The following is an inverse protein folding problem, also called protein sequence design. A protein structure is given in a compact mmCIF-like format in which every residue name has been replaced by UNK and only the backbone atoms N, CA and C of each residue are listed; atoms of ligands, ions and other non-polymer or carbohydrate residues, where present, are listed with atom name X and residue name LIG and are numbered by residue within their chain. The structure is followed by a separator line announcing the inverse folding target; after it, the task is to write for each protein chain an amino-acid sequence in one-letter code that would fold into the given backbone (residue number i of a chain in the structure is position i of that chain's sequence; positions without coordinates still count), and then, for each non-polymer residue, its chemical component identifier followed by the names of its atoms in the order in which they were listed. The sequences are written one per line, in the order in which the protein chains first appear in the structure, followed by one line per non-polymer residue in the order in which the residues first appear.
data_IF_865944885581
#
_entry.id   IF_865944885581
#
_cell.length_a   1.000
_cell.length_b   1.000
_cell.length_c   1.000
_cell.angle_alpha   90.00
_cell.angle_beta   90.00
_cell.angle_gamma   90.00
#
_symmetry.space_group_name_H-M   'P 1'
#
loop_
_entity.id
_entity.type
_entity.pdbx_description
1 polymer ?
#
# COMPACT_ATOMS: atom_id res chain seq x y z
N UNK A 1 15.47 12.03 -70.03
CA UNK A 1 15.45 10.86 -69.04
C UNK A 1 14.79 11.33 -67.71
N UNK A 2 13.31 10.38 -67.76
CA UNK A 2 13.05 10.15 -66.13
C UNK A 2 12.78 11.57 -64.78
N UNK A 3 11.27 12.08 -64.25
CA UNK A 3 10.77 11.28 -63.53
C UNK A 3 11.11 12.17 -62.01
N UNK A 4 10.03 13.07 -61.87
CA UNK A 4 8.79 12.93 -60.98
C UNK A 4 9.41 11.83 -59.44
N UNK A 5 9.34 12.18 -58.00
CA UNK A 5 7.80 12.43 -57.36
C UNK A 5 8.97 12.20 -55.57
N UNK A 6 7.90 12.96 -55.36
CA UNK A 6 7.43 12.15 -53.66
C UNK A 6 8.67 12.69 -52.69
N UNK A 7 8.32 14.11 -52.22
CA UNK A 7 8.37 13.92 -50.88
C UNK A 7 7.80 12.99 -50.12
N UNK A 8 8.83 12.13 -49.88
CA UNK A 8 8.75 10.91 -48.65
C UNK A 8 7.71 11.51 -47.55
N UNK A 9 6.45 11.00 -47.06
CA UNK A 9 5.71 10.62 -46.02
C UNK A 9 6.93 10.58 -44.89
N UNK A 10 7.99 10.43 -44.68
CA UNK A 10 9.00 10.00 -43.46
C UNK A 10 9.65 10.83 -42.76
N UNK A 11 9.27 12.46 -42.81
CA UNK A 11 10.05 13.59 -42.04
C UNK A 11 9.22 14.60 -41.59
N UNK A 12 7.88 14.10 -41.53
CA UNK A 12 6.58 14.39 -41.01
C UNK A 12 6.28 13.51 -39.71
N UNK A 13 6.98 12.30 -39.76
CA UNK A 13 6.96 11.33 -38.52
C UNK A 13 8.04 11.51 -37.35
N UNK A 14 8.90 12.33 -37.61
CA UNK A 14 9.78 12.97 -36.15
C UNK A 14 9.78 13.63 -35.72
N UNK A 15 7.71 14.24 -35.55
CA UNK A 15 7.98 15.51 -35.22
C UNK A 15 6.54 15.55 -34.00
N UNK A 16 5.96 14.65 -34.20
CA UNK A 16 4.41 13.61 -33.47
C UNK A 16 4.45 12.70 -32.65
N UNK A 17 5.93 12.13 -32.85
CA UNK A 17 6.06 11.02 -32.22
C UNK A 17 6.43 10.99 -30.68
N UNK A 18 7.07 11.71 -29.86
CA UNK A 18 7.79 11.84 -28.89
C UNK A 18 6.63 12.42 -27.05
N UNK A 19 5.60 12.80 -27.91
CA UNK A 19 4.72 13.71 -26.71
C UNK A 19 3.53 13.07 -26.13
N UNK A 20 2.98 11.67 -26.52
CA UNK A 20 2.13 10.94 -25.97
C UNK A 20 2.23 9.85 -25.20
N UNK A 21 3.53 9.49 -24.66
CA UNK A 21 3.46 8.10 -24.38
C UNK A 21 3.76 8.47 -22.66
N UNK A 22 3.92 9.69 -21.97
CA UNK A 22 3.23 9.99 -20.50
C UNK A 22 2.35 10.70 -20.33
N UNK A 23 1.58 10.82 -20.63
CA UNK A 23 0.44 11.75 -20.36
C UNK A 23 -1.19 10.88 -19.98
N UNK A 24 -0.99 9.59 -20.07
CA UNK A 24 -2.32 8.45 -20.64
C UNK A 24 -2.59 7.32 -19.48
N UNK A 25 -1.57 7.61 -18.70
CA UNK A 25 -1.75 6.50 -17.58
C UNK A 25 -2.76 6.53 -16.03
N UNK A 26 -3.05 8.05 -15.88
CA UNK A 26 -4.01 8.24 -15.14
C UNK A 26 -4.91 9.01 -14.71
N UNK A 27 -6.31 9.03 -16.25
CA UNK A 27 -6.92 9.74 -15.76
C UNK A 27 -7.99 9.16 -14.88
N UNK A 28 -8.11 9.32 -13.92
CA UNK A 28 -9.60 8.80 -13.25
C UNK A 28 -10.11 7.65 -13.50
N UNK A 29 -10.02 6.50 -13.73
CA UNK A 29 -10.57 5.68 -14.57
C UNK A 29 -12.46 5.36 -14.11
N UNK A 30 -12.78 5.92 -14.87
CA UNK A 30 -14.47 6.61 -14.38
C UNK A 30 -15.08 5.17 -14.68
N UNK A 31 -14.70 3.82 -14.93
CA UNK A 31 -15.38 2.49 -15.13
C UNK A 31 -15.27 1.59 -13.90
N UNK A 32 -13.97 2.09 -13.39
CA UNK A 32 -14.15 1.67 -11.92
C UNK A 32 -14.59 2.86 -10.78
N UNK A 33 -14.86 4.50 -10.60
CA UNK A 33 -15.52 4.81 -9.91
C UNK A 33 -14.28 5.31 -9.33
N UNK A 34 -13.29 4.78 -8.87
CA UNK A 34 -11.89 5.47 -7.83
C UNK A 34 -11.35 6.76 -8.41
N UNK A 35 -10.82 7.35 -7.38
CA UNK A 35 -10.20 8.43 -7.56
C UNK A 35 -8.48 8.40 -8.07
N UNK A 36 -8.09 9.30 -8.33
CA UNK A 36 -6.72 9.46 -8.89
C UNK A 36 -5.57 8.70 -7.91
N UNK A 37 -5.72 9.61 -6.73
CA UNK A 37 -5.04 8.63 -5.81
C UNK A 37 -5.09 7.04 -5.50
N UNK A 38 -6.40 6.47 -5.66
CA UNK A 38 -6.39 5.13 -5.21
C UNK A 38 -5.94 4.35 -6.28
N UNK A 39 -5.91 4.93 -7.37
CA UNK A 39 -5.52 4.45 -8.82
C UNK A 39 -4.00 4.07 -8.77
N UNK A 40 -3.46 5.60 -8.83
CA UNK A 40 -2.07 5.53 -8.21
C UNK A 40 -1.47 4.61 -7.11
N UNK A 41 -2.31 4.37 -5.63
CA UNK A 41 -1.34 4.04 -5.27
C UNK A 41 -1.78 2.22 -5.35
N UNK A 42 -2.66 1.88 -5.99
CA UNK A 42 -2.59 0.47 -6.29
C UNK A 42 -2.02 0.04 -7.23
N UNK A 43 -1.62 0.90 -8.56
CA UNK A 43 -0.82 0.46 -9.69
C UNK A 43 0.77 0.75 -8.78
N UNK A 44 1.04 2.07 -7.97
CA UNK A 44 2.21 1.68 -7.38
C UNK A 44 2.83 0.66 -6.43
N UNK A 45 1.72 0.04 -6.00
CA UNK A 45 1.84 -0.70 -4.52
C UNK A 45 1.92 -2.51 -5.65
N UNK A 46 1.81 -2.67 -6.76
CA UNK A 46 2.30 -3.45 -7.87
C UNK A 46 3.18 -3.21 -8.18
N UNK A 47 3.77 -2.12 -8.99
CA UNK A 47 5.29 -2.19 -9.26
C UNK A 47 6.20 -1.90 -8.40
N UNK A 48 6.00 -1.60 -6.61
CA UNK A 48 7.03 -1.83 -5.43
C UNK A 48 6.67 -2.96 -5.91
N UNK A 49 5.81 -4.05 -5.39
CA UNK A 49 6.33 -5.32 -4.71
C UNK A 49 6.72 -5.99 -6.34
N UNK A 50 6.26 -6.10 -7.30
CA UNK A 50 7.54 -6.30 -9.01
C UNK A 50 8.91 -6.06 -8.42
N UNK A 51 9.42 -5.47 -7.71
CA UNK A 51 11.16 -4.22 -7.86
C UNK A 51 11.15 -3.51 -8.67
N UNK A 52 10.25 -2.93 -9.29
CA UNK A 52 10.21 -2.18 -10.38
C UNK A 52 9.91 -0.90 -10.06
N UNK A 53 10.85 -0.09 -8.85
CA UNK A 53 10.92 0.78 -8.22
C UNK A 53 10.70 2.05 -8.51
N UNK A 54 11.44 2.29 -9.95
CA UNK A 54 11.27 3.72 -10.63
C UNK A 54 9.69 4.03 -11.02
N UNK A 55 9.41 2.63 -11.54
CA UNK A 55 7.95 2.71 -12.11
C UNK A 55 6.77 3.31 -10.57
N UNK A 56 7.17 2.28 -9.72
CA UNK A 56 6.37 2.59 -8.60
C UNK A 56 6.70 4.07 -7.91
N UNK A 57 7.64 4.58 -7.82
CA UNK A 57 7.69 6.23 -7.68
C UNK A 57 6.99 7.29 -8.70
N UNK A 58 7.23 6.68 -9.56
CA UNK A 58 6.41 7.94 -10.65
C UNK A 58 4.69 7.70 -10.38
N UNK A 59 4.04 6.54 -10.42
CA UNK A 59 3.02 6.17 -9.95
C UNK A 59 2.38 7.02 -8.56
N UNK A 60 3.42 6.78 -7.32
CA UNK A 60 2.86 6.96 -6.16
C UNK A 60 3.14 8.67 -5.91
N UNK A 61 3.69 8.96 -6.49
CA UNK A 61 4.28 10.66 -6.59
C UNK A 61 3.32 11.48 -7.51
N UNK A 62 2.96 10.74 -8.48
CA UNK A 62 1.56 11.50 -9.66
C UNK A 62 0.57 11.91 -8.52
N UNK A 63 0.15 10.27 -8.30
CA UNK A 63 -0.87 10.57 -7.21
C UNK A 63 -1.14 11.44 -5.56
N UNK A 64 0.15 11.42 -5.34
CA UNK A 64 0.27 12.24 -4.25
C UNK A 64 0.44 13.69 -4.78
N UNK A 65 1.19 14.32 -6.37
CA UNK A 65 0.92 15.74 -6.57
C UNK A 65 -0.84 16.03 -7.01
N UNK A 66 -1.39 15.28 -7.34
CA UNK A 66 -2.86 15.27 -7.41
C UNK A 66 -3.75 15.95 -6.01
N UNK A 67 -3.20 15.15 -5.24
CA UNK A 67 -3.60 15.80 -3.46
C UNK A 67 -3.07 16.89 -3.43
N UNK A 68 -1.94 17.14 -3.11
CA UNK A 68 -1.10 17.94 -2.58
C UNK A 68 -0.04 18.95 -4.13
N UNK A 69 -0.83 19.51 -4.55
CA UNK A 69 -0.32 20.01 -5.96
C UNK A 69 0.84 21.48 -5.73
N UNK A 70 0.52 21.71 -4.54
CA UNK A 70 1.23 23.23 -3.87
C UNK A 70 2.61 22.67 -3.36
N UNK A 71 2.87 21.54 -2.71
CA UNK A 71 4.30 20.97 -1.85
C UNK A 71 4.90 20.37 -2.93
N UNK A 72 6.53 21.17 -2.62
CA UNK A 72 7.44 21.20 -2.87
C UNK A 72 8.88 20.61 -1.73
N UNK A 73 9.59 20.29 -2.47
CA UNK A 73 11.05 19.43 -1.64
C UNK A 73 11.87 20.61 -1.30
N UNK A 74 12.26 21.15 0.11
CA UNK A 74 13.24 21.61 0.47
C UNK A 74 14.41 20.79 0.72
N UNK A 75 15.62 20.98 -0.02
CA UNK A 75 16.69 19.65 0.09
C UNK A 75 17.28 19.73 1.04
N UNK A 76 17.30 20.27 2.09
CA UNK A 76 17.93 20.32 3.42
C UNK A 76 17.71 19.25 4.20
N UNK A 77 19.33 19.25 5.01
CA UNK A 77 19.18 17.80 6.11
C UNK A 77 18.41 17.89 6.97
N UNK A 78 18.36 19.06 8.01
CA UNK A 78 17.69 20.28 8.74
C UNK A 78 16.26 19.72 8.72
N UNK A 79 15.83 20.44 7.34
CA UNK A 79 14.34 19.84 6.83
C UNK A 79 14.32 18.77 7.06
N UNK A 80 15.01 17.82 6.43
CA UNK A 80 14.53 16.33 6.33
C UNK A 80 14.15 15.89 7.47
N UNK A 81 15.49 16.02 8.62
CA UNK A 81 15.27 15.38 9.98
C UNK A 81 13.96 16.07 10.74
N UNK A 82 13.81 17.26 10.59
CA UNK A 82 13.05 18.02 11.25
C UNK A 82 10.93 17.12 10.60
N UNK A 83 11.48 17.49 9.29
CA UNK A 83 9.81 16.54 8.81
C UNK A 83 9.74 15.48 9.34
N UNK A 84 10.59 14.45 9.54
CA UNK A 84 10.60 13.18 10.12
C UNK A 84 9.99 12.78 11.25
N UNK A 85 10.46 13.92 12.20
CA UNK A 85 10.22 13.89 13.62
C UNK A 85 8.29 14.13 13.42
N UNK A 86 7.63 14.71 12.47
CA UNK A 86 6.35 14.76 12.39
C UNK A 86 5.56 13.46 12.16
N UNK A 87 6.25 12.16 12.03
CA UNK A 87 6.11 10.86 11.23
C UNK A 87 5.16 10.45 11.84
N UNK A 88 4.74 11.08 13.39
CA UNK A 88 3.62 10.08 14.55
C UNK A 88 2.49 10.85 14.47
N UNK A 89 2.53 12.47 14.36
CA UNK A 89 1.32 13.11 14.10
C UNK A 89 0.36 12.95 12.95
N UNK A 90 -0.91 12.23 13.00
CA UNK A 90 -1.59 12.04 11.94
C UNK A 90 -1.99 13.17 10.98
N UNK A 91 -1.78 14.07 11.47
CA UNK A 91 -2.10 15.12 10.54
C UNK A 91 -1.56 15.49 9.62
N UNK A 92 -0.38 15.73 9.98
CA UNK A 92 0.94 16.58 9.40
C UNK A 92 1.90 15.01 8.95
N UNK A 93 1.30 13.92 9.23
CA UNK A 93 2.37 12.57 8.86
C UNK A 93 2.13 12.42 7.37
N UNK A 94 1.53 12.49 6.66
CA UNK A 94 1.45 12.27 5.41
C UNK A 94 1.70 13.92 4.33
N UNK A 95 1.83 15.05 4.34
CA UNK A 95 2.86 16.02 3.49
C UNK A 95 4.13 16.02 4.22
N UNK A 96 4.37 15.47 5.49
CA UNK A 96 5.80 15.32 6.00
C UNK A 96 6.30 14.04 5.17
N UNK A 97 5.85 12.40 5.39
CA UNK A 97 6.68 11.91 4.41
C UNK A 97 6.51 11.59 2.49
N UNK A 98 5.73 12.74 2.34
CA UNK A 98 5.74 13.40 1.02
C UNK A 98 6.82 14.00 0.49
N UNK A 99 6.97 15.27 1.55
CA UNK A 99 8.26 15.95 1.32
C UNK A 99 9.93 15.47 1.83
N UNK A 100 9.98 14.46 2.88
CA UNK A 100 10.83 13.77 2.98
C UNK A 100 11.06 12.74 1.64
N UNK A 101 9.90 12.17 1.31
CA UNK A 101 10.05 11.47 0.38
C UNK A 101 10.93 11.41 -1.02
N UNK A 102 10.35 13.23 -1.31
CA UNK A 102 10.97 14.03 -2.57
C UNK A 102 12.21 14.43 -1.92
N UNK A 103 12.70 14.57 -0.80
CA UNK A 103 14.15 14.82 -0.40
C UNK A 103 15.02 12.98 -0.84
N UNK A 104 14.63 11.93 -0.52
CA UNK A 104 15.24 10.84 -0.95
C UNK A 104 15.43 10.54 -2.10
N UNK A 105 14.32 11.31 -3.25
CA UNK A 105 14.80 11.13 -4.48
C UNK A 105 15.72 11.86 -4.97
N UNK A 106 15.86 13.16 -4.78
CA UNK A 106 16.53 13.60 -5.11
C UNK A 106 18.09 13.67 -4.76
N UNK A 107 17.96 12.66 -3.68
CA UNK A 107 19.27 12.21 -3.04
C UNK A 107 19.60 11.21 -3.21
N UNK A 108 18.73 10.29 -4.63
CA UNK A 108 19.13 9.18 -4.89
C UNK A 108 18.93 7.61 -4.18
N UNK A 109 17.97 7.88 -2.98
CA UNK A 109 17.19 7.14 -2.18
C UNK A 109 15.98 6.36 -2.85
N UNK A 110 16.37 5.99 -3.56
CA UNK A 110 14.79 5.80 -4.49
C UNK A 110 14.01 4.51 -3.79
N UNK A 111 14.35 3.49 -3.03
CA UNK A 111 13.23 2.10 -2.25
C UNK A 111 13.01 3.16 -1.00
N UNK A 112 13.97 3.77 -0.27
CA UNK A 112 13.48 4.68 0.40
C UNK A 112 12.05 6.03 0.16
N UNK A 113 12.29 6.77 -0.84
CA UNK A 113 11.52 7.62 -1.66
C UNK A 113 10.40 7.07 -1.85
N UNK A 114 10.32 5.57 -2.55
CA UNK A 114 8.95 5.24 -2.88
C UNK A 114 8.32 4.27 -1.73
N UNK A 115 9.14 3.98 -0.52
CA UNK A 115 8.34 3.62 0.91
C UNK A 115 7.66 4.87 1.52
N UNK A 116 8.39 6.13 1.27
CA UNK A 116 7.65 7.26 2.05
C UNK A 116 6.64 7.78 1.29
N UNK A 117 6.36 7.91 -0.10
CA UNK A 117 5.37 8.05 -1.20
C UNK A 117 4.04 7.07 -1.03
N UNK A 118 4.35 5.70 -1.30
CA UNK A 118 3.55 4.53 -0.58
C UNK A 118 2.65 4.85 1.04
N UNK A 119 3.61 5.41 1.97
CA UNK A 119 3.05 5.07 3.42
C UNK A 119 2.35 6.57 3.43
N UNK A 120 2.67 7.58 2.47
CA UNK A 120 1.74 8.78 2.69
C UNK A 120 0.09 8.48 1.99
N UNK A 121 0.45 7.80 0.51
CA UNK A 121 -0.33 7.28 0.01
C UNK A 121 -2.07 6.50 0.83
N UNK A 122 -0.87 5.75 1.78
CA UNK A 122 -1.80 4.59 2.52
C UNK A 122 -2.54 5.17 3.70
N UNK A 123 -2.14 6.14 4.30
CA UNK A 123 -2.54 7.03 5.13
C UNK A 123 -3.36 7.54 4.53
N UNK A 124 -3.95 8.28 3.49
CA UNK A 124 -4.65 8.75 2.85
C UNK A 124 -5.79 7.51 2.45
N UNK A 125 -5.51 6.24 1.97
CA UNK A 125 -6.37 5.40 2.00
C UNK A 125 -6.79 4.83 2.71
N UNK A 126 -6.37 4.95 4.34
CA UNK A 126 -6.47 4.41 5.50
C UNK A 126 -7.69 5.24 6.24
N UNK A 127 -7.75 6.47 5.97
CA UNK A 127 -8.16 7.91 6.39
C UNK A 127 -6.92 8.16 7.89
N UNK A 128 -6.23 7.89 7.88
CA UNK A 128 -5.19 7.60 8.75
C UNK A 128 -5.69 6.58 10.05
N UNK A 129 -6.31 5.42 9.55
CA UNK A 129 -6.71 4.36 9.78
C UNK A 129 -5.23 3.62 10.35
N UNK A 130 -5.38 2.47 11.23
CA UNK A 130 -3.73 1.81 11.64
C UNK A 130 -4.01 0.53 12.11
N UNK A 131 -3.85 -0.77 11.52
CA UNK A 131 -4.03 -2.06 11.84
C UNK A 131 -3.98 -2.57 13.16
N UNK A 132 -4.96 -3.10 13.67
CA UNK A 132 -4.43 -3.40 15.12
C UNK A 132 -3.97 -4.88 15.05
N UNK A 133 -4.74 -5.75 13.87
CA UNK A 133 -4.26 -7.22 14.32
C UNK A 133 -5.29 -7.93 14.87
N UNK A 134 -5.97 -9.33 14.53
CA UNK A 134 -7.29 -10.13 14.94
C UNK A 134 -7.58 -10.01 16.09
N UNK A 135 -6.63 -10.12 16.92
CA UNK A 135 -6.54 -10.54 18.68
C UNK A 135 -6.89 -9.27 19.41
N UNK A 136 -6.19 -7.85 18.98
CA UNK A 136 -6.79 -6.80 19.82
C UNK A 136 -7.79 -6.05 18.74
N UNK A 137 -8.02 -6.08 17.79
CA UNK A 137 -9.08 -5.32 17.22
C UNK A 137 -10.48 -5.96 17.23
N UNK A 138 -10.41 -7.40 16.73
CA UNK A 138 -11.75 -8.07 16.04
C UNK A 138 -12.37 -9.40 17.20
N UNK A 139 -11.76 -10.23 17.64
CA UNK A 139 -11.76 -11.57 18.38
C UNK A 139 -12.17 -11.18 19.80
N UNK A 140 -12.41 -10.41 20.35
CA UNK A 140 -13.45 -9.91 21.85
C UNK A 140 -14.70 -10.12 21.51
N UNK A 141 -15.15 -9.14 20.09
CA UNK A 141 -16.22 -8.69 20.37
C UNK A 141 -17.24 -9.86 19.12
N UNK A 142 -16.06 -10.03 17.88
CA UNK A 142 -16.28 -10.87 16.93
C UNK A 142 -16.30 -12.49 17.51
N UNK A 143 -16.03 -12.93 18.23
CA UNK A 143 -15.55 -14.56 18.54
C UNK A 143 -15.48 -15.74 17.91
N UNK A 144 -17.00 -16.15 17.51
CA UNK A 144 -17.79 -16.72 16.34
C UNK A 144 -17.15 -16.80 15.04
N UNK A 145 -16.89 -15.59 14.67
CA UNK A 145 -16.31 -15.05 13.59
C UNK A 145 -15.08 -15.75 13.31
N UNK A 146 -14.31 -15.15 14.47
CA UNK A 146 -13.19 -15.21 14.64
C UNK A 146 -12.40 -16.92 14.52
N UNK A 147 -13.22 -17.88 14.98
CA UNK A 147 -13.47 -18.83 15.46
C UNK A 147 -13.53 -19.86 13.91
N UNK A 148 -14.30 -19.06 13.18
CA UNK A 148 -14.63 -19.50 11.90
C UNK A 148 -13.46 -19.14 10.91
N UNK A 149 -12.66 -18.14 10.69
CA UNK A 149 -11.44 -17.58 10.49
C UNK A 149 -10.85 -18.48 10.50
N UNK A 150 -10.16 -18.27 11.77
CA UNK A 150 -8.96 -19.23 11.92
C UNK A 150 -8.53 -20.39 11.15
N UNK A 151 -9.84 -20.68 11.26
CA UNK A 151 -9.55 -22.56 10.22
C UNK A 151 -9.61 -22.29 9.15
N UNK A 152 -9.60 -21.51 8.15
CA UNK A 152 -9.60 -20.86 6.85
C UNK A 152 -8.24 -20.90 6.38
N UNK A 153 -7.72 -21.31 4.87
CA UNK A 153 -6.30 -20.65 4.40
C UNK A 153 -5.33 -19.65 4.52
N UNK A 154 -6.75 -18.62 4.74
CA UNK A 154 -6.49 -17.12 5.13
C UNK A 154 -5.36 -16.66 5.89
N UNK A 155 -6.52 -17.48 7.11
CA UNK A 155 -5.84 -17.37 8.43
C UNK A 155 -4.53 -18.01 8.54
N UNK A 156 -4.25 -19.22 7.88
CA UNK A 156 -2.97 -20.07 7.83
C UNK A 156 -1.74 -19.41 6.83
N UNK A 157 -2.30 -18.55 5.64
CA UNK A 157 -1.37 -18.15 4.40
C UNK A 157 0.00 -17.77 5.21
N UNK A 158 0.28 -17.24 5.74
CA UNK A 158 1.59 -16.76 6.03
C UNK A 158 2.42 -18.24 6.52
N UNK A 159 1.99 -19.25 7.16
CA UNK A 159 2.24 -20.91 7.53
C UNK A 159 2.70 -21.54 6.66
N UNK A 160 2.26 -21.45 5.16
CA UNK A 160 2.65 -21.86 3.97
C UNK A 160 4.10 -21.23 3.48
N UNK A 161 4.34 -20.57 4.33
CA UNK A 161 5.45 -19.28 3.94
C UNK A 161 6.91 -20.26 4.48
N UNK A 162 6.90 -20.85 5.61
CA UNK A 162 7.51 -21.56 6.41
C UNK A 162 8.29 -22.69 5.61
N UNK A 163 9.55 -22.93 5.96
CA UNK A 163 10.25 -24.40 5.41
C UNK A 163 9.39 -25.37 5.39
N UNK A 164 9.30 -26.36 4.76
CA UNK A 164 8.45 -28.09 4.69
C UNK A 164 7.33 -27.33 4.48
N UNK A 165 6.85 -26.27 4.74
CA UNK A 165 5.15 -26.01 4.49
C UNK A 165 4.71 -26.00 2.91
N UNK A 166 3.81 -26.76 3.25
CA UNK A 166 3.01 -26.54 1.52
C UNK A 166 3.67 -27.29 0.64
N UNK A 167 4.92 -28.21 0.71
CA UNK A 167 5.75 -28.63 -0.08
C UNK A 167 5.77 -29.07 -1.51
N UNK A 168 4.61 -29.90 -1.46
CA UNK A 168 3.75 -30.22 -2.81
C UNK A 168 3.39 -28.75 -3.74
N UNK A 169 2.73 -28.39 -2.99
CA UNK A 169 2.23 -27.51 -3.89
C UNK A 169 3.31 -26.12 -4.64
N UNK A 170 4.74 -25.90 -3.46
CA UNK A 170 5.79 -25.16 -3.64
C UNK A 170 6.51 -25.69 -5.09
N UNK A 171 6.45 -27.22 -5.08
CA UNK A 171 7.23 -27.90 -6.05
C UNK A 171 6.44 -27.70 -7.57
N UNK A 172 4.94 -28.34 -7.30
CA UNK A 172 4.14 -27.35 -8.36
C UNK A 172 4.43 -26.26 -9.21
N UNK A 173 5.09 -25.37 -8.46
CA UNK A 173 4.91 -23.83 -8.46
C UNK A 173 6.66 -23.70 -8.80
N UNK A 174 7.84 -24.45 -8.87
CA UNK A 174 9.07 -24.31 -9.07
C UNK A 174 9.60 -23.58 -8.16
N UNK A 175 9.52 -23.68 -6.60
CA UNK A 175 9.64 -23.02 -5.86
C UNK A 175 10.39 -24.31 -4.47
N UNK A 176 11.77 -23.96 -3.93
CA UNK A 176 11.76 -24.67 -3.19
C UNK A 176 11.31 -25.06 -1.73
N UNK A 177 11.05 -25.66 -1.48
CA UNK A 177 10.09 -26.21 -0.26
C UNK A 177 10.61 -26.15 0.74
N UNK A 178 12.28 -26.53 0.98
CA UNK A 178 13.00 -25.84 1.76
C UNK A 178 13.58 -24.53 2.69
N UNK A 179 13.71 -23.88 1.19
CA UNK A 179 13.39 -22.16 1.93
C UNK A 179 12.67 -21.92 2.82
N UNK A 180 12.97 -20.73 3.53
CA UNK A 180 12.14 -19.58 3.82
C UNK A 180 11.63 -18.84 3.48
N UNK A 181 10.59 -18.73 3.19
CA UNK A 181 10.10 -17.68 2.77
C UNK A 181 9.37 -16.49 3.96
N UNK A 182 9.18 -16.38 4.67
CA UNK A 182 8.67 -15.96 5.73
C UNK A 182 8.91 -14.16 6.07
N UNK A 183 9.93 -14.19 5.26
CA UNK A 183 10.99 -13.06 4.96
C UNK A 183 11.38 -12.43 3.91
N UNK A 184 10.76 -13.00 2.81
CA UNK A 184 10.39 -12.90 1.32
C UNK A 184 9.80 -12.20 0.83
N UNK A 185 10.37 -10.31 0.66
CA UNK A 185 8.99 -9.82 0.06
C UNK A 185 8.21 -9.92 -0.91
N UNK A 186 8.29 -10.52 -1.88
CA UNK A 186 7.24 -11.42 -2.84
C UNK A 186 6.46 -11.94 -2.59
N UNK A 187 6.20 -12.86 -1.11
CA UNK A 187 5.43 -13.68 -0.72
C UNK A 187 4.46 -12.44 0.26
N UNK A 188 5.40 -11.92 1.03
CA UNK A 188 4.48 -10.70 2.22
C UNK A 188 3.71 -10.38 1.90
N UNK A 189 3.51 -9.31 0.79
CA UNK A 189 2.51 -8.73 0.36
C UNK A 189 1.32 -9.43 0.47
N UNK A 190 0.38 -10.83 -0.46
CA UNK A 190 -0.57 -11.70 0.22
C UNK A 190 -0.46 -12.56 1.08
N UNK A 191 0.62 -12.81 1.89
CA UNK A 191 0.60 -13.84 3.20
C UNK A 191 0.37 -13.05 4.44
N UNK A 192 0.56 -11.58 4.56
CA UNK A 192 0.17 -10.50 5.37
C UNK A 192 -0.71 -10.01 5.78
N UNK A 193 -1.57 -9.01 6.42
CA UNK A 193 -2.17 -8.36 6.48
C UNK A 193 -1.40 -7.01 6.64
N UNK A 194 -1.85 -5.93 5.04
CA UNK A 194 -1.18 -4.50 5.12
C UNK A 194 0.32 -4.52 5.06
N UNK A 195 1.30 -5.22 4.60
CA UNK A 195 2.41 -5.80 4.59
C UNK A 195 3.11 -4.49 3.76
N UNK A 196 4.33 -3.69 4.63
CA UNK A 196 4.77 -2.71 4.60
C UNK A 196 4.07 -1.37 4.29
N UNK A 197 3.15 -1.45 4.67
CA UNK A 197 1.65 -0.34 5.05
C UNK A 197 1.95 0.56 6.36
N UNK A 198 1.80 1.42 7.14
CA UNK A 198 2.20 1.95 8.32
C UNK A 198 1.19 1.26 8.47
N UNK A 199 1.64 0.56 10.39
CA UNK A 199 1.10 -0.20 11.15
C UNK A 199 0.63 -1.69 10.95
N UNK A 200 0.70 -2.11 9.22
CA UNK A 200 0.74 -3.68 8.89
C UNK A 200 1.81 -4.54 9.48
N UNK A 201 1.84 -5.41 8.73
CA UNK A 201 3.11 -6.84 8.46
C UNK A 201 4.34 -6.02 8.51
N UNK A 202 5.33 -6.13 8.84
CA UNK A 202 6.90 -5.91 8.60
C UNK A 202 7.72 -6.84 9.10
N UNK A 203 8.31 -6.73 7.92
CA UNK A 203 9.41 -8.00 8.17
C UNK A 203 10.51 -7.93 9.47
N UNK A 204 10.43 -9.44 10.28
CA UNK A 204 10.78 -9.08 11.58
C UNK A 204 12.45 -8.65 11.93
N UNK A 205 13.38 -8.87 11.03
CA UNK A 205 14.88 -8.75 11.04
C UNK A 205 15.16 -7.28 10.76
N UNK A 206 14.28 -6.31 10.27
CA UNK A 206 14.06 -4.96 9.61
C UNK A 206 13.83 -3.94 10.66
N UNK A 207 12.92 -4.84 11.42
CA UNK A 207 11.82 -3.99 12.38
C UNK A 207 12.18 -4.17 13.87
N UNK A 208 12.18 -2.79 14.33
CA UNK A 208 12.66 -2.30 15.74
C UNK A 208 11.31 -3.61 16.99
N UNK A 209 12.10 -3.56 17.73
CA UNK A 209 11.27 -4.70 18.40
C UNK A 209 9.79 -4.58 18.59
N UNK A 210 8.99 -3.57 19.17
CA UNK A 210 7.75 -3.40 19.23
C UNK A 210 6.91 -3.32 18.25
N UNK A 211 7.29 -3.07 17.08
CA UNK A 211 6.84 -3.06 15.65
C UNK A 211 6.99 -4.37 15.84
N UNK A 212 7.62 -5.10 15.64
CA UNK A 212 7.92 -6.49 15.58
C UNK A 212 6.74 -7.29 15.73
N UNK A 213 6.58 -6.81 17.36
CA UNK A 213 5.71 -7.45 17.98
C UNK A 213 4.23 -7.26 18.22
N UNK A 214 3.96 -5.99 17.17
CA UNK A 214 2.91 -5.62 16.93
C UNK A 214 2.49 -6.51 15.96
N UNK A 215 3.45 -6.48 14.48
CA UNK A 215 2.86 -6.87 13.51
C UNK A 215 2.58 -8.86 13.18
N UNK A 216 3.14 -9.30 14.67
CA UNK A 216 2.35 -10.66 14.69
C UNK A 216 0.97 -10.57 14.81
N UNK A 217 0.28 -9.32 14.69
CA UNK A 217 -0.67 -9.67 14.67
C UNK A 217 -1.59 -10.19 13.69
N UNK A 218 -0.96 -9.53 12.73
CA UNK A 218 -1.14 -9.11 10.96
C UNK A 218 -0.26 -10.08 10.31
N UNK A 219 0.29 -10.74 10.89
CA UNK A 219 0.38 -12.59 10.58
C UNK A 219 -0.66 -13.34 9.49
N UNK A 220 -0.99 -13.58 8.08
CA UNK A 220 -1.92 -14.27 7.53
C UNK A 220 -2.26 -13.29 6.96
N UNK A 221 -4.15 -13.46 5.73
CA UNK A 221 -4.64 -12.82 5.84
C UNK A 221 -6.28 -12.69 7.03
N UNK A 222 -6.11 -11.33 7.49
CA UNK A 222 -6.30 -11.29 8.79
C UNK A 222 -7.85 -10.78 8.22
N UNK A 223 -8.42 -10.56 9.47
CA UNK A 223 -9.84 -9.69 9.78
C UNK A 223 -9.64 -8.23 8.24
N UNK A 224 -8.41 -7.59 8.68
CA UNK A 224 -8.44 -5.99 8.46
C UNK A 224 -7.59 -6.26 7.04
N UNK A 225 -7.75 -7.55 6.30
CA UNK A 225 -7.27 -7.86 4.77
C UNK A 225 -8.34 -7.27 3.71
N UNK A 226 -9.62 -7.75 4.09
CA UNK A 226 -11.03 -7.54 3.56
C UNK A 226 -11.66 -6.16 4.04
N UNK A 227 -11.47 -6.33 5.59
CA UNK A 227 -12.35 -4.84 6.36
C UNK A 227 -11.92 -3.64 6.62
N UNK A 228 -10.40 -3.63 6.01
CA UNK A 228 -9.72 -2.66 6.46
C UNK A 228 -9.08 -2.27 7.95
N UNK A 229 -7.71 -1.54 8.15
CA UNK A 229 -7.56 -1.09 9.33
C UNK A 229 -8.46 -1.20 10.08
N UNK A 230 -8.23 -2.02 11.70
CA UNK A 230 -9.91 -1.40 12.45
C UNK A 230 -10.04 -0.24 13.24
N UNK A 231 -8.71 0.87 13.81
CA UNK A 231 -8.42 1.41 14.69
C UNK A 231 -9.00 2.55 15.28
N UNK A 232 -10.28 2.74 14.23
CA UNK A 232 -11.31 4.07 14.17
C UNK A 232 -12.63 3.81 13.98
N UNK A 233 -12.55 2.45 13.16
CA UNK A 233 -14.32 1.71 13.30
C UNK A 233 -14.35 1.16 14.15
N UNK A 234 -13.35 0.46 14.80
CA UNK A 234 -13.21 -0.66 16.38
C UNK A 234 -14.15 0.51 16.97
N UNK A 235 -13.55 1.47 17.57
CA UNK A 235 -14.11 2.35 18.27
C UNK A 235 -16.36 2.54 18.20
N UNK A 236 -16.71 2.67 16.54
CA UNK A 236 -17.65 3.20 16.45
C UNK A 236 -18.74 1.67 16.74
N UNK A 237 -17.97 0.28 16.62
CA UNK A 237 -18.93 -0.98 16.81
C UNK A 237 -19.17 -1.03 18.36
N UNK A 238 -17.87 -0.22 18.91
CA UNK A 238 -17.74 -0.29 20.58
C UNK A 238 -19.27 0.85 21.06
N UNK A 239 -19.08 1.57 20.47
CA UNK A 239 -20.22 2.91 20.85
C UNK A 239 -21.62 2.73 20.18
N UNK A 240 -22.13 2.29 19.24
CA UNK A 240 -22.86 1.61 18.74
C UNK A 240 -24.17 0.31 19.59
N UNK A 241 -22.54 -0.80 20.14
CA UNK A 241 -23.28 -1.53 21.11
C UNK A 241 -23.51 -1.33 22.37
N UNK A 242 -22.74 -0.01 23.11
CA UNK A 242 -22.37 0.40 24.15
C UNK A 242 -23.79 1.33 24.47
N UNK A 243 -24.64 1.98 23.49
CA UNK A 243 -25.56 2.99 22.81
C UNK A 243 -27.12 2.59 22.29
N UNK A 244 -26.73 1.15 22.20
CA UNK A 244 -27.90 -0.09 21.64
C UNK A 244 -28.55 0.76 20.13
N UNK A 245 -27.53 1.66 19.35
CA UNK A 245 -28.09 2.40 18.21
C UNK A 245 -27.99 1.60 17.34
N UNK A 246 -28.55 2.18 16.59
CA UNK A 246 -28.54 1.51 14.48
C UNK A 246 -27.46 2.21 14.30
N UNK A 247 -26.33 1.85 13.46
CA UNK A 247 -25.40 2.54 12.46
C UNK A 247 -25.91 2.29 11.06
N UNK A 248 -25.14 3.44 10.43
CA UNK A 248 -25.09 3.45 8.89
C UNK A 248 -23.96 2.74 8.58
N UNK A 249 -23.93 2.35 7.33
CA UNK A 249 -22.16 1.22 6.40
C UNK A 249 -21.49 2.86 6.16
N UNK A 250 -22.17 3.80 5.84
CA UNK A 250 -21.06 4.80 5.66
C UNK A 250 -20.75 5.46 7.08
N UNK A 251 -20.75 5.39 7.97
CA UNK A 251 -20.48 5.59 9.38
C UNK A 251 -18.79 5.30 9.34
N UNK A 252 -18.86 3.95 8.80
CA UNK A 252 -17.53 2.55 9.04
C UNK A 252 -16.38 3.50 8.05
N UNK A 253 -17.13 3.37 6.67
CA UNK A 253 -16.18 3.85 5.40
C UNK A 253 -15.97 4.75 5.63
N UNK A 254 -16.70 6.03 6.14
CA UNK A 254 -16.23 7.63 6.65
C UNK A 254 -14.90 7.19 7.35
N UNK A 255 -14.14 6.30 8.16
CA UNK A 255 -13.36 6.00 8.64
C UNK A 255 -12.33 5.32 8.47
N UNK A 256 -12.28 4.34 7.23
CA UNK A 256 -11.09 3.51 6.96
C UNK A 256 -12.16 2.10 6.56
N UNK A 257 -13.29 1.81 6.60
CA UNK A 257 -12.88 0.42 6.55
C UNK A 257 -13.89 0.21 4.89
N UNK A 258 -13.17 -0.75 4.64
CA UNK A 258 -13.47 -1.33 3.14
C UNK A 258 -14.27 -1.41 2.65
N UNK A 259 -15.21 -1.02 1.99
CA UNK A 259 -16.33 -1.62 1.01
C UNK A 259 -16.84 -3.44 0.69
N UNK A 260 -17.28 -4.14 1.23
CA UNK A 260 -17.12 -5.58 0.94
C UNK A 260 -18.29 -5.82 0.37
N UNK A 261 -18.46 -5.30 -1.17
CA UNK A 261 -19.64 -5.75 -1.65
C UNK A 261 -19.76 -6.99 -2.89
#
# INVERSE_FOLDING_TARGET
MRNRHKATIAEIICLLGCAVSYHVIFAAEPETGKSAWEAGFAQGSICYQNQETDKAIIAFKEALAAVFPDVTSDQSAESEKTLRAMFDDEKDAVIARYKVGLICESQGKLDEAATLFRDALAIISTQGATYLGYKKGCKSCHYKEWKSWKKTKMAKAFEALKPGASAETKIKFNLDPKKDYTEDPKCLGCHTTGFGLPTGYVIPRDAKYKVREASKQTAGGTCEVCHGPGSKYGPIHKNVDDMARMYTQEEFYAVGEYRVD
#
